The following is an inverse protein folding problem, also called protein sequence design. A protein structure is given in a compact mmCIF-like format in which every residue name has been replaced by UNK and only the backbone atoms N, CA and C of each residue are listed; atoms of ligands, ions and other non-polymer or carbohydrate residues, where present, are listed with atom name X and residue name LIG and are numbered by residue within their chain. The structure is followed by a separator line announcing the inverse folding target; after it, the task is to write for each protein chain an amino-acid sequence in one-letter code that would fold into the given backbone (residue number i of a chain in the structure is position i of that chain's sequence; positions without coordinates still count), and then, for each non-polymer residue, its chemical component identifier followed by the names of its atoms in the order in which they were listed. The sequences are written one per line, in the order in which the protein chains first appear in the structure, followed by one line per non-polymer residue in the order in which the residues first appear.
data_IF_622704931953
#
_entry.id   IF_622704931953
#
_cell.length_a   1.000
_cell.length_b   1.000
_cell.length_c   1.000
_cell.angle_alpha   90.00
_cell.angle_beta   90.00
_cell.angle_gamma   90.00
#
_symmetry.space_group_name_H-M   'P 1'
#
loop_
_entity.id
_entity.type
_entity.pdbx_description
1 polymer ?
#
# COMPACT_ATOMS: atom_id res chain seq x y z
N UNK A 1 15.97 -46.49 10.93
CA UNK A 1 15.01 -46.45 10.29
C UNK A 1 13.33 -45.45 10.93
N UNK A 2 13.33 -46.46 12.53
CA UNK A 2 11.99 -45.43 13.17
C UNK A 2 12.23 -43.91 13.76
N UNK A 3 13.24 -43.31 13.56
CA UNK A 3 13.81 -41.95 13.90
C UNK A 3 13.71 -40.68 12.66
N UNK A 4 13.67 -42.02 11.45
CA UNK A 4 13.49 -41.10 10.15
C UNK A 4 11.83 -40.34 9.39
N UNK A 5 11.05 -41.97 10.04
CA UNK A 5 9.73 -41.30 9.99
C UNK A 5 9.18 -40.59 10.88
N UNK A 6 9.61 -40.49 12.30
CA UNK A 6 9.19 -39.30 13.39
C UNK A 6 9.89 -37.77 12.40
N UNK A 7 10.90 -37.63 11.83
CA UNK A 7 11.55 -36.70 11.46
C UNK A 7 10.19 -35.91 9.83
N UNK A 8 10.00 -37.07 9.01
CA UNK A 8 9.16 -36.59 7.96
C UNK A 8 7.82 -36.60 8.16
N UNK A 9 7.23 -37.19 9.53
CA UNK A 9 5.92 -36.87 10.22
C UNK A 9 6.19 -35.50 10.75
N UNK A 10 6.85 -34.64 11.36
CA UNK A 10 6.95 -33.32 11.60
C UNK A 10 6.71 -32.41 10.84
N UNK A 11 7.79 -32.84 9.70
CA UNK A 11 7.71 -31.88 8.15
C UNK A 11 6.94 -32.00 7.61
N UNK A 12 5.82 -32.98 7.66
CA UNK A 12 4.70 -33.18 6.81
C UNK A 12 3.78 -32.03 7.70
N UNK A 13 3.56 -32.23 8.64
CA UNK A 13 2.85 -31.08 9.54
C UNK A 13 2.92 -29.61 9.51
N UNK A 14 4.23 -29.80 9.07
CA UNK A 14 5.10 -27.90 9.22
C UNK A 14 4.39 -27.59 8.22
N UNK A 15 4.42 -28.21 6.76
CA UNK A 15 4.41 -28.08 5.37
C UNK A 15 3.05 -27.88 4.99
N UNK A 16 2.17 -28.59 6.26
CA UNK A 16 0.83 -28.48 5.72
C UNK A 16 -0.31 -27.71 6.76
N UNK A 17 0.38 -27.22 7.72
CA UNK A 17 0.34 -25.68 8.61
C UNK A 17 0.77 -24.74 7.81
N UNK A 18 2.15 -24.68 7.18
CA UNK A 18 2.54 -23.62 6.41
C UNK A 18 1.57 -23.38 5.22
N UNK A 19 1.27 -23.97 4.37
CA UNK A 19 0.51 -23.88 3.51
C UNK A 19 -0.72 -23.60 3.53
N UNK A 20 -1.14 -24.01 4.72
CA UNK A 20 -2.73 -23.95 5.26
C UNK A 20 -2.85 -21.82 5.64
N UNK A 21 -1.58 -21.82 6.38
CA UNK A 21 -1.31 -20.47 6.81
C UNK A 21 -1.35 -19.39 5.64
N UNK A 22 -0.41 -19.76 4.63
CA UNK A 22 0.14 -19.13 3.53
C UNK A 22 -1.13 -18.80 2.07
N UNK A 23 -1.74 -20.20 2.25
CA UNK A 23 -2.79 -20.57 1.48
C UNK A 23 -4.44 -19.29 2.22
N UNK A 24 -4.43 -18.37 3.14
CA UNK A 24 -5.21 -17.92 4.00
C UNK A 24 -5.03 -16.81 3.66
N UNK A 25 -3.61 -16.34 3.14
CA UNK A 25 -3.56 -15.04 2.75
C UNK A 25 -3.71 -14.79 1.47
N UNK A 26 -4.85 -15.29 0.29
CA UNK A 26 -5.09 -14.98 -0.80
C UNK A 26 -5.64 -13.68 -0.61
N UNK A 27 -6.23 -13.61 0.19
CA UNK A 27 -7.16 -12.34 0.87
C UNK A 27 -7.07 -11.51 1.76
N UNK A 28 -5.94 -10.78 1.95
CA UNK A 28 -6.22 -9.64 2.69
C UNK A 28 -6.79 -8.78 1.84
N UNK A 29 -8.21 -8.73 1.99
CA UNK A 29 -9.39 -7.64 1.46
C UNK A 29 -8.54 -6.73 2.84
N UNK A 30 -8.01 -5.88 2.28
CA UNK A 30 -7.85 -4.26 2.52
C UNK A 30 -9.53 -3.92 2.30
N UNK A 31 -9.88 -3.30 3.85
CA UNK A 31 -11.20 -3.22 3.48
C UNK A 31 -10.88 -2.00 3.04
N UNK A 32 -12.30 -1.62 2.25
CA UNK A 32 -12.65 -0.23 1.29
C UNK A 32 -12.43 0.82 2.00
N UNK A 33 -12.54 0.53 3.41
CA UNK A 33 -11.98 1.67 4.08
C UNK A 33 -10.64 2.16 4.70
N UNK A 34 -10.06 0.88 4.61
CA UNK A 34 -8.69 0.75 4.60
C UNK A 34 -8.27 1.79 2.79
N UNK A 35 -8.67 1.05 2.43
CA UNK A 35 -8.15 1.92 0.99
C UNK A 35 -8.32 2.89 0.68
N UNK A 36 -9.82 3.12 1.24
CA UNK A 36 -10.29 4.80 1.55
C UNK A 36 -9.17 5.65 2.22
N UNK A 37 -8.86 5.29 3.11
CA UNK A 37 -8.08 5.99 4.19
C UNK A 37 -6.41 6.11 3.25
N UNK A 38 -6.03 5.27 2.78
CA UNK A 38 -4.89 5.66 2.25
C UNK A 38 -4.65 5.95 0.85
N UNK A 39 -5.91 6.05 0.30
CA UNK A 39 -6.59 6.96 -0.86
C UNK A 39 -6.76 8.55 -0.54
N UNK A 40 -7.07 8.49 0.91
CA UNK A 40 -7.29 9.91 1.33
C UNK A 40 -6.13 10.61 1.27
N UNK A 41 -5.41 9.76 1.83
CA UNK A 41 -3.76 9.95 2.14
C UNK A 41 -3.25 10.59 0.53
N UNK A 42 -3.26 10.23 -0.30
CA UNK A 42 -2.88 10.05 -1.94
C UNK A 42 -3.68 11.61 -1.95
N UNK A 43 -4.76 11.92 -1.64
CA UNK A 43 -5.52 12.90 -2.20
C UNK A 43 -5.30 13.87 -2.22
N UNK A 44 -4.35 14.33 -1.47
CA UNK A 44 -3.35 15.53 -1.28
C UNK A 44 -2.33 15.67 -2.91
N UNK A 45 -1.76 14.32 -3.70
CA UNK A 45 -1.15 14.45 -4.47
C UNK A 45 -2.22 14.26 -6.28
N UNK A 46 -3.13 14.62 -6.19
CA UNK A 46 -4.11 14.93 -6.85
C UNK A 46 -3.39 16.05 -8.49
N UNK A 47 -2.56 15.05 -9.05
CA UNK A 47 -2.31 15.79 -10.49
C UNK A 47 -1.55 17.10 -10.54
N UNK A 48 -0.81 17.69 -10.39
CA UNK A 48 0.21 18.57 -10.00
C UNK A 48 1.19 18.45 -9.80
N UNK A 49 1.97 18.23 -11.42
CA UNK A 49 3.28 17.52 -11.70
C UNK A 49 4.30 18.00 -10.58
N UNK A 50 4.18 19.40 -9.97
CA UNK A 50 4.97 20.21 -9.35
C UNK A 50 4.54 20.93 -8.41
N UNK A 51 3.35 20.80 -7.31
CA UNK A 51 2.46 20.91 -6.60
C UNK A 51 2.18 22.85 -6.37
N UNK A 52 1.49 22.95 -5.07
CA UNK A 52 1.62 24.32 -5.56
C UNK A 52 2.19 25.12 -3.84
N UNK A 53 2.99 25.78 -3.96
CA UNK A 53 3.32 26.22 -2.37
C UNK A 53 3.41 27.67 -2.22
N UNK A 54 3.03 27.84 -1.01
CA UNK A 54 2.59 29.00 -0.34
C UNK A 54 3.83 30.58 -1.30
N UNK A 55 3.24 31.67 -1.26
CA UNK A 55 3.72 32.94 -1.39
C UNK A 55 4.47 32.76 -2.92
N UNK A 56 3.72 33.02 -4.16
CA UNK A 56 3.96 32.93 -5.76
C UNK A 56 2.98 33.56 -6.09
N UNK A 57 3.14 34.01 -7.73
CA UNK A 57 2.23 35.10 -8.42
C UNK A 57 1.39 34.18 -9.11
N UNK A 58 1.19 32.62 -8.67
CA UNK A 58 0.21 31.91 -9.39
C UNK A 58 1.01 30.21 -9.26
N UNK A 59 -0.31 29.47 -9.53
CA UNK A 59 -0.28 28.24 -9.79
C UNK A 59 -1.55 27.33 -9.85
N UNK A 60 -1.22 26.64 -10.94
CA UNK A 60 -2.14 26.00 -12.12
C UNK A 60 -2.28 24.54 -11.36
N UNK A 61 -3.23 24.14 -10.67
CA UNK A 61 -3.57 22.83 -10.14
C UNK A 61 -4.98 22.13 -9.82
N UNK A 62 -5.64 21.91 -11.04
CA UNK A 62 -7.08 21.95 -11.65
C UNK A 62 -7.79 23.05 -11.25
N UNK A 63 -7.39 24.01 -10.86
CA UNK A 63 -7.88 25.23 -11.11
C UNK A 63 -6.61 26.64 -10.31
N UNK A 64 -6.90 27.60 -11.13
CA UNK A 64 -6.43 28.94 -10.67
C UNK A 64 -5.85 29.05 -9.30
N UNK A 65 -4.64 29.39 -9.25
CA UNK A 65 -4.84 29.77 -7.68
C UNK A 65 -3.99 30.98 -7.33
N UNK A 66 -4.06 32.01 -7.50
CA UNK A 66 -3.46 33.30 -7.78
C UNK A 66 -2.40 33.56 -6.33
N UNK A 67 -2.55 32.51 -5.56
CA UNK A 67 -1.79 33.39 -4.17
C UNK A 67 -0.43 32.04 -3.84
N UNK A 68 -0.56 31.49 -4.91
CA UNK A 68 0.62 30.21 -4.79
C UNK A 68 1.47 30.23 -5.81
N UNK A 69 2.72 29.46 -6.11
CA UNK A 69 3.35 29.38 -7.24
C UNK A 69 3.31 27.86 -7.27
N UNK A 70 4.24 27.51 -8.78
CA UNK A 70 4.42 25.95 -8.97
C UNK A 70 5.45 25.67 -8.34
N UNK A 71 5.81 24.86 -7.51
CA UNK A 71 7.36 24.19 -7.37
C UNK A 71 7.79 23.42 -8.20
N UNK A 72 8.94 24.53 -8.37
CA UNK A 72 10.18 24.01 -9.24
C UNK A 72 11.25 23.29 -8.47
N UNK A 73 11.37 22.27 -9.07
CA UNK A 73 12.30 21.18 -8.38
C UNK A 73 13.66 21.70 -9.07
#
# INVERSE_FOLDING_TARGET
MKKLFGIIAIAAIAATAGWNFCQSQDDMELSDLALANVEALARGESGCPNGCVENGDGCFCNMWHPVYAEYKK
#
